data_IF_817724490319
#
_entry.id   IF_817724490319
#
_cell.length_a   1.000
_cell.length_b   1.000
_cell.length_c   1.000
_cell.angle_alpha   90.00
_cell.angle_beta   90.00
_cell.angle_gamma   90.00
#
_symmetry.space_group_name_H-M   'P 1'
#
loop_
_entity.id
_entity.type
_entity.pdbx_description
1 polymer ?
#
# COMPACT_ATOMS: atom_id res chain seq x y z
N UNK A 1 3.11 23.70 -5.55
CA UNK A 1 3.78 22.21 -5.13
C UNK A 1 2.98 21.66 -3.75
N UNK A 2 2.06 20.54 -3.80
CA UNK A 2 1.12 20.13 -2.66
C UNK A 2 1.98 19.51 -1.69
N UNK A 3 2.25 20.17 -0.62
CA UNK A 3 3.01 19.76 0.73
C UNK A 3 2.39 20.04 1.94
N UNK A 4 1.62 19.18 2.37
CA UNK A 4 1.17 19.14 4.05
C UNK A 4 2.48 19.19 4.99
N UNK A 5 2.27 20.21 5.74
CA UNK A 5 2.69 20.75 6.89
C UNK A 5 1.70 19.48 8.43
N UNK A 6 2.24 18.60 8.46
CA UNK A 6 1.66 17.53 9.53
C UNK A 6 2.22 16.54 10.37
N UNK A 7 1.86 16.30 11.59
CA UNK A 7 2.48 15.69 12.91
C UNK A 7 4.29 15.60 12.58
N UNK A 8 4.13 16.90 12.62
CA UNK A 8 5.74 17.39 12.65
C UNK A 8 6.39 16.97 11.72
N UNK A 9 6.19 16.45 10.36
CA UNK A 9 6.59 16.61 8.90
C UNK A 9 6.52 17.66 8.04
N UNK A 10 6.80 16.99 6.71
CA UNK A 10 6.12 17.42 6.03
C UNK A 10 6.25 16.43 4.57
N UNK A 11 4.64 16.23 4.14
CA UNK A 11 3.87 15.20 3.24
C UNK A 11 3.89 15.60 1.97
N UNK A 12 4.62 15.41 0.92
CA UNK A 12 3.99 15.40 -0.63
C UNK A 12 2.55 15.09 -0.67
N UNK A 13 1.90 15.27 -1.40
CA UNK A 13 0.80 14.89 -2.32
C UNK A 13 0.33 15.16 -3.14
N UNK A 14 -0.58 14.66 -3.49
CA UNK A 14 -1.43 15.02 -4.92
C UNK A 14 -2.67 14.60 -4.89
N UNK A 15 -3.72 14.93 -5.60
CA UNK A 15 -5.05 14.95 -5.73
C UNK A 15 -5.70 14.47 -6.95
N UNK A 16 -6.10 13.67 -7.10
CA UNK A 16 -6.37 13.57 -9.03
C UNK A 16 -7.76 13.10 -9.18
N UNK A 17 -8.76 13.82 -10.35
CA UNK A 17 -10.29 13.49 -10.29
C UNK A 17 -10.89 14.70 -9.50
N UNK A 18 -12.50 14.30 -9.96
CA UNK A 18 -13.47 14.91 -8.84
C UNK A 18 -14.26 14.09 -8.18
N UNK A 19 -15.29 14.31 -7.07
CA UNK A 19 -16.26 13.47 -6.64
C UNK A 19 -15.67 13.09 -5.29
N UNK A 20 -16.08 11.49 -4.87
CA UNK A 20 -15.92 11.11 -3.46
C UNK A 20 -15.10 11.26 -3.10
N UNK A 21 -14.31 11.11 -1.98
CA UNK A 21 -12.96 11.08 -1.69
C UNK A 21 -12.18 9.49 -1.19
N UNK A 22 -11.11 9.76 -2.07
CA UNK A 22 -10.50 8.39 -1.90
C UNK A 22 -9.26 8.84 -1.90
N UNK A 23 -8.51 7.81 -1.11
CA UNK A 23 -7.10 7.96 -0.62
C UNK A 23 -6.44 6.18 -1.56
N UNK A 24 -5.85 6.31 -2.69
CA UNK A 24 -5.07 5.35 -2.36
C UNK A 24 -3.19 5.40 -2.20
N UNK A 25 -2.78 3.66 -1.47
CA UNK A 25 -1.83 3.69 -0.85
C UNK A 25 -1.10 2.89 -1.23
N UNK A 26 -0.30 2.57 -1.62
CA UNK A 26 0.88 1.55 -1.94
C UNK A 26 1.84 0.65 -0.74
N UNK A 27 2.88 0.32 -1.29
CA UNK A 27 3.83 -0.63 -0.80
C UNK A 27 4.99 0.49 -0.54
N UNK A 28 5.97 0.18 -0.71
CA UNK A 28 7.44 1.13 -0.39
C UNK A 28 7.69 1.88 -1.18
N UNK A 29 6.71 2.26 -2.75
CA UNK A 29 6.96 2.47 -3.81
C UNK A 29 5.87 4.21 -3.30
N UNK A 30 5.57 4.49 -4.41
CA UNK A 30 4.90 5.76 -4.37
C UNK A 30 3.78 5.86 -5.54
N UNK A 31 2.46 6.32 -5.71
CA UNK A 31 1.79 6.87 -6.68
C UNK A 31 2.01 8.26 -6.99
N UNK A 32 2.42 8.83 -6.39
CA UNK A 32 2.61 10.77 -6.81
C UNK A 32 3.85 10.20 -7.79
N UNK A 33 3.92 11.59 -8.99
CA UNK A 33 4.08 12.05 -9.69
C UNK A 33 4.43 10.74 -11.30
N UNK A 34 3.18 10.29 -11.10
CA UNK A 34 2.87 9.53 -12.09
C UNK A 34 1.92 10.09 -13.39
N UNK A 35 0.90 11.76 -12.69
CA UNK A 35 0.14 11.99 -12.94
C UNK A 35 -1.30 10.87 -13.13
N UNK A 36 -1.29 10.58 -12.49
CA UNK A 36 -2.73 9.43 -11.55
C UNK A 36 -2.12 8.26 -12.48
N UNK A 37 -1.62 7.74 -13.14
CA UNK A 37 -1.26 6.81 -14.40
C UNK A 37 -0.63 5.47 -13.16
N UNK A 38 -0.96 5.45 -12.36
CA UNK A 38 -0.63 3.72 -11.40
C UNK A 38 -1.99 3.92 -10.50
N UNK A 39 -2.66 4.53 -10.83
CA UNK A 39 -4.31 4.36 -10.72
C UNK A 39 -4.99 3.31 -11.10
N UNK A 40 -6.40 2.63 -10.36
CA UNK A 40 -7.05 2.06 -10.93
C UNK A 40 -7.40 2.48 -12.38
N UNK A 41 -7.77 1.96 -13.35
CA UNK A 41 -8.49 3.07 -14.39
C UNK A 41 -9.60 3.05 -14.29
N UNK A 42 -9.81 4.56 -14.46
CA UNK A 42 -11.68 4.93 -13.93
C UNK A 42 -11.62 5.97 -12.75
N UNK A 43 -10.90 5.34 -11.84
CA UNK A 43 -11.02 5.66 -10.55
C UNK A 43 -11.35 7.02 -10.35
N UNK A 44 -10.34 7.99 -11.21
CA UNK A 44 -10.57 9.51 -11.06
C UNK A 44 -11.63 10.13 -12.14
N UNK A 45 -12.17 8.94 -12.73
CA UNK A 45 -13.68 9.90 -13.48
C UNK A 45 -14.73 9.80 -12.78
N UNK A 46 -14.32 8.96 -11.35
CA UNK A 46 -16.00 8.86 -10.26
C UNK A 46 -15.55 9.48 -8.56
N UNK A 47 -14.08 9.36 -8.25
CA UNK A 47 -13.36 9.77 -6.96
C UNK A 47 -12.47 10.86 -7.15
N UNK A 48 -12.39 11.69 -6.45
CA UNK A 48 -11.37 12.57 -5.83
C UNK A 48 -10.22 12.14 -5.13
N UNK A 49 -9.52 11.24 -5.94
CA UNK A 49 -8.19 10.32 -5.53
C UNK A 49 -6.82 10.92 -4.46
N UNK A 50 -6.94 11.15 -3.71
CA UNK A 50 -5.66 11.46 -2.85
C UNK A 50 -4.42 10.46 -2.92
N UNK A 51 -3.34 10.97 -2.97
CA UNK A 51 -1.95 10.05 -2.89
C UNK A 51 -1.07 10.89 -2.70
N UNK A 52 -0.01 10.49 -1.61
CA UNK A 52 0.92 10.57 -0.90
C UNK A 52 2.20 10.06 -0.86
N UNK A 53 3.22 10.84 -0.67
CA UNK A 53 4.20 10.27 -0.47
C UNK A 53 4.82 9.90 0.77
N UNK A 54 5.19 8.31 1.67
CA UNK A 54 5.44 8.43 2.78
C UNK A 54 6.51 9.30 3.12
N UNK A 55 6.68 9.47 4.72
CA UNK A 55 8.04 9.83 5.31
C UNK A 55 9.48 9.25 4.83
N UNK A 56 9.86 9.94 4.46
CA UNK A 56 11.38 9.67 3.74
C UNK A 56 11.42 9.31 2.48
N UNK A 57 10.08 9.08 1.13
CA UNK A 57 10.06 9.17 0.12
C UNK A 57 9.96 10.39 -0.98
N UNK A 58 10.60 9.86 -1.42
CA UNK A 58 11.28 11.35 -2.94
C UNK A 58 10.74 12.70 -2.47
N UNK A 59 10.33 13.40 -2.41
CA UNK A 59 10.18 14.92 -1.60
C UNK A 59 9.12 15.18 -0.01
N UNK A 60 8.69 14.06 0.43
CA UNK A 60 8.51 14.01 2.08
C UNK A 60 9.49 13.72 2.59
N UNK A 61 9.32 14.47 3.36
CA UNK A 61 10.64 14.40 5.10
C UNK A 61 10.35 13.36 5.98
N UNK A 62 11.67 13.06 6.50
CA UNK A 62 10.86 12.29 7.68
C UNK A 62 11.72 12.81 8.92
N UNK A 63 11.67 12.37 10.32
CA UNK A 63 12.48 12.32 11.82
C UNK A 63 12.81 11.46 11.85
N UNK A 64 14.19 11.15 11.89
CA UNK A 64 14.67 10.10 12.32
C UNK A 64 14.90 9.36 13.82
N UNK A 65 14.52 10.37 14.32
CA UNK A 65 14.29 10.34 15.71
C UNK A 65 13.09 9.98 16.11
N UNK A 66 12.09 9.21 15.46
CA UNK A 66 10.79 8.99 15.91
C UNK A 66 10.72 7.68 15.28
N UNK A 67 10.35 6.59 15.86
CA UNK A 67 10.51 5.12 15.40
C UNK A 67 9.56 5.03 14.45
N UNK A 68 9.67 4.14 13.35
CA UNK A 68 8.84 4.46 12.11
C UNK A 68 7.52 2.97 12.76
N UNK A 69 6.57 2.72 12.36
CA UNK A 69 5.73 2.16 12.72
C UNK A 69 4.85 2.56 11.41
N UNK A 70 3.45 1.23 11.39
CA UNK A 70 2.37 1.61 10.75
C UNK A 70 1.39 2.31 11.41
N UNK A 71 1.39 2.61 12.66
CA UNK A 71 0.66 3.96 13.71
C UNK A 71 1.06 5.35 13.38
N UNK A 72 2.69 5.45 12.63
CA UNK A 72 3.31 6.81 12.64
C UNK A 72 2.77 6.85 11.02
N UNK A 73 2.81 5.94 10.50
CA UNK A 73 2.00 6.31 9.16
C UNK A 73 0.47 6.71 8.88
N UNK A 74 0.25 5.90 9.63
CA UNK A 74 -1.33 6.29 9.78
C UNK A 74 -1.84 8.27 10.75
N UNK A 75 -1.28 8.13 11.31
CA UNK A 75 -1.01 9.56 12.10
C UNK A 75 -1.13 10.79 11.37
N UNK A 76 0.00 10.21 10.20
CA UNK A 76 0.28 11.21 8.98
C UNK A 76 -0.92 11.41 8.15
N UNK A 77 -1.22 9.67 7.54
CA UNK A 77 -2.20 10.40 6.97
C UNK A 77 -3.23 10.53 7.89
N UNK A 78 -4.09 10.09 8.47
CA UNK A 78 -5.25 11.01 9.65
C UNK A 78 -4.71 12.59 9.54
N UNK A 79 -3.49 12.88 10.23
CA UNK A 79 -3.99 14.85 9.42
C UNK A 79 -3.38 15.36 8.38
N UNK A 80 -3.26 14.67 7.63
CA UNK A 80 -3.20 15.40 6.11
C UNK A 80 -4.64 15.02 5.75
N UNK A 81 -5.59 14.25 6.31
CA UNK A 81 -7.18 14.14 5.86
C UNK A 81 -7.78 15.58 6.53
N UNK A 82 -7.50 15.07 7.66
CA UNK A 82 -7.91 16.38 9.25
C UNK A 82 -7.47 18.08 8.29
N UNK A 83 -6.09 17.94 7.69
CA UNK A 83 -5.56 19.31 7.33
C UNK A 83 -6.38 19.47 6.07
N UNK A 84 -7.01 18.67 5.15
CA UNK A 84 -7.91 18.50 4.00
C UNK A 84 -9.35 18.94 4.43
N UNK A 85 -9.67 19.13 5.39
CA UNK A 85 -11.14 18.42 5.63
C UNK A 85 -12.13 16.91 5.27
N UNK A 86 -11.42 16.35 4.89
CA UNK A 86 -11.64 15.20 4.25
C UNK A 86 -12.27 14.10 5.65
N UNK A 87 -13.49 13.66 5.04
CA UNK A 87 -14.12 12.71 6.07
C UNK A 87 -14.57 11.87 4.99
N UNK A 88 -15.30 10.46 5.73
CA UNK A 88 -15.62 9.62 5.41
C UNK A 88 -14.84 9.25 3.52
N UNK A 89 -13.87 9.09 3.62
CA UNK A 89 -13.18 8.31 2.64
C UNK A 89 -12.74 7.11 2.27
N UNK A 90 -13.17 6.65 1.03
CA UNK A 90 -12.87 5.26 0.53
C UNK A 90 -10.92 4.99 0.95
N UNK A 91 -10.52 4.08 1.24
CA UNK A 91 -9.38 3.23 1.76
C UNK A 91 -8.83 2.81 0.89
N UNK A 92 -7.92 2.71 -0.29
CA UNK A 92 -7.79 1.72 -1.04
C UNK A 92 -6.20 1.26 -0.60
N UNK A 93 -5.79 0.89 0.62
CA UNK A 93 -4.40 0.01 0.48
C UNK A 93 -3.83 -1.13 -0.31
N UNK A 94 -3.13 -1.17 -0.70
CA UNK A 94 -2.14 -2.13 -2.02
C UNK A 94 -0.97 -2.52 -1.45
N UNK A 95 -0.34 -3.50 -1.82
CA UNK A 95 0.83 -4.34 -1.34
C UNK A 95 1.19 -3.75 -0.31
N UNK A 96 0.38 -4.46 0.77
CA UNK A 96 1.41 -4.61 2.38
C UNK A 96 1.33 -3.49 2.92
N UNK A 97 2.03 -2.74 2.85
CA UNK A 97 2.51 -1.50 3.94
C UNK A 97 0.99 -0.52 3.57
N UNK A 98 0.63 -0.34 2.29
CA UNK A 98 -0.93 0.61 2.74
C UNK A 98 -1.80 -0.03 3.08
N UNK A 99 -2.00 -1.11 3.02
CA UNK A 99 -3.16 -2.13 4.18
C UNK A 99 -2.78 -1.79 5.43
N UNK A 100 -1.69 -2.05 5.95
CA UNK A 100 -1.63 -1.66 7.46
C UNK A 100 -1.67 0.06 7.85
N UNK A 101 -1.19 0.58 7.14
CA UNK A 101 -1.77 1.94 7.74
C UNK A 101 -3.68 1.96 7.24
N UNK A 102 -4.12 1.51 6.06
CA UNK A 102 -5.24 1.58 6.24
C UNK A 102 -6.27 1.05 7.40
N UNK A 103 -5.39 -0.14 8.25
CA UNK A 103 -6.32 -1.30 9.16
C UNK A 103 -6.51 -0.21 9.82
N UNK A 104 -4.60 0.81 10.46
CA UNK A 104 -4.36 1.72 12.15
C UNK A 104 -5.52 2.60 11.38
N UNK A 105 -5.42 3.13 10.23
CA UNK A 105 -6.78 4.41 10.54
C UNK A 105 -7.52 4.13 11.04
N UNK A 106 -8.40 3.12 10.12
CA UNK A 106 -10.06 2.26 9.84
C UNK A 106 -9.88 2.04 11.86
N UNK A 107 -9.03 1.28 12.74
CA UNK A 107 -9.14 1.37 14.04
C UNK A 107 -9.32 2.59 14.48
N UNK A 108 -8.18 3.76 14.19
CA UNK A 108 -7.81 4.79 15.35
C UNK A 108 -8.94 5.88 15.15
N UNK A 109 -9.35 6.20 13.90
CA UNK A 109 -10.45 6.98 13.56
C UNK A 109 -11.17 6.61 12.63
N UNK A 110 -12.46 5.98 13.00
CA UNK A 110 -13.33 5.41 11.85
C UNK A 110 -14.28 6.19 11.34
N UNK A 111 -14.70 7.44 12.00
CA UNK A 111 -15.45 8.59 11.73
C UNK A 111 -14.90 9.21 10.13
N UNK A 112 -13.76 8.84 9.85
CA UNK A 112 -13.08 9.18 8.77
C UNK A 112 -13.20 8.25 7.23
N UNK A 113 -13.13 6.93 7.70
CA UNK A 113 -13.32 5.40 6.65
C UNK A 113 -14.84 5.08 6.35
N UNK A 114 -15.05 5.67 5.11
CA UNK A 114 -16.67 5.08 4.44
C UNK A 114 -16.19 3.49 4.34
N UNK A 115 -15.43 3.17 3.35
CA UNK A 115 -15.24 1.57 3.57
C UNK A 115 -13.33 1.86 3.63
N UNK A 116 -12.91 0.26 3.65
CA UNK A 116 -11.40 0.09 3.08
C UNK A 116 -11.59 -1.06 2.53
N UNK A 117 -10.18 -1.00 1.81
CA UNK A 117 -10.12 -2.09 0.54
C UNK A 117 -8.24 -2.64 0.89
N UNK A 118 -8.15 -3.17 1.21
CA UNK A 118 -7.25 -4.51 1.37
C UNK A 118 -6.62 -5.82 0.45
N UNK A 119 -6.09 -5.20 -0.42
CA UNK A 119 -4.94 -6.56 -1.08
C UNK A 119 -3.61 -6.59 -0.81
N UNK A 120 -2.95 -7.68 -0.60
CA UNK A 120 -1.52 -7.87 -0.81
C UNK A 120 -1.01 -7.98 0.79
N UNK A 121 -1.72 -7.84 1.81
CA UNK A 121 -1.21 -7.12 3.27
C UNK A 121 -1.22 -8.30 4.77
N UNK A 122 -1.23 -8.38 5.45
CA UNK A 122 -1.30 -9.35 6.29
C UNK A 122 -2.04 -8.60 7.90
N UNK A 123 -2.03 -8.90 8.63
CA UNK A 123 -2.94 -8.68 10.47
C UNK A 123 -1.43 -8.94 11.38
N UNK A 124 -0.40 -9.57 10.77
CA UNK A 124 0.77 -10.01 11.73
C UNK A 124 1.66 -10.50 11.16
N UNK A 125 3.01 -9.84 11.19
CA UNK A 125 4.20 -10.68 10.51
C UNK A 125 4.30 -12.26 11.26
N UNK A 126 3.78 -13.24 10.16
CA UNK A 126 4.93 -14.84 10.97
C UNK A 126 6.01 -14.69 10.09
N UNK A 127 7.01 -15.67 11.02
CA UNK A 127 8.65 -16.46 10.39
C UNK A 127 8.38 -16.39 8.88
N UNK A 128 7.81 -16.75 7.99
CA UNK A 128 8.41 -16.48 6.84
C UNK A 128 8.04 -15.28 6.33
N UNK A 129 7.08 -14.66 6.53
CA UNK A 129 7.12 -13.05 5.69
C UNK A 129 8.59 -12.47 7.33
N UNK A 130 8.54 -12.44 7.73
CA UNK A 130 10.10 -12.17 8.66
C UNK A 130 10.99 -11.93 7.55
N UNK A 131 11.24 -13.25 7.22
CA UNK A 131 12.74 -13.83 7.33
C UNK A 131 12.49 -13.25 5.62
N UNK A 132 11.72 -13.27 4.85
CA UNK A 132 11.37 -12.57 3.61
C UNK A 132 11.72 -10.74 3.83
N UNK A 133 10.78 -10.24 4.09
CA UNK A 133 11.24 -8.71 5.01
C UNK A 133 12.51 -8.34 5.20
N UNK A 134 13.28 -9.31 6.08
CA UNK A 134 14.51 -8.83 6.66
C UNK A 134 15.83 -9.56 5.24
N UNK A 135 15.09 -10.25 4.61
CA UNK A 135 16.41 -10.35 3.29
C UNK A 135 16.02 -9.81 2.07
N UNK A 136 15.01 -8.74 1.94
CA UNK A 136 14.93 -7.45 1.05
C UNK A 136 15.72 -6.94 1.65
N UNK A 137 15.46 -6.27 2.59
CA UNK A 137 16.42 -5.04 3.44
C UNK A 137 17.88 -5.54 3.31
N UNK A 138 18.39 -6.88 3.52
CA UNK A 138 19.74 -7.64 3.56
C UNK A 138 20.33 -7.46 2.52
N UNK A 139 19.20 -7.58 1.40
CA UNK A 139 19.77 -7.50 -0.16
C UNK A 139 20.37 -6.29 -0.43
N UNK A 140 19.62 -5.05 0.14
CA UNK A 140 19.69 -3.87 -0.52
C UNK A 140 21.06 -2.94 0.21
N UNK A 141 20.97 -3.54 1.49
CA UNK A 141 22.64 -3.09 2.63
C UNK A 141 23.44 -3.70 1.96
N UNK A 142 23.49 -5.25 1.30
CA UNK A 142 24.63 -5.60 1.44
C UNK A 142 25.36 -5.53 -0.11
N UNK A 143 24.33 -5.92 -1.01
CA UNK A 143 24.51 -6.23 -2.11
C UNK A 143 24.24 -5.01 -2.90
N UNK A 144 23.14 -4.39 -2.64
CA UNK A 144 22.89 -2.58 -3.32
C UNK A 144 21.77 -2.45 -4.02
N UNK A 145 20.92 -1.55 -4.27
CA UNK A 145 19.67 -1.21 -4.95
C UNK A 145 19.22 -2.16 -5.54
N UNK A 146 20.02 -2.29 -6.84
CA UNK A 146 19.66 -3.32 -8.05
C UNK A 146 19.15 -4.42 -7.78
N UNK A 147 20.14 -5.21 -6.92
CA UNK A 147 20.33 -6.27 -6.66
C UNK A 147 19.06 -6.94 -5.85
N UNK A 148 18.55 -5.53 -4.75
CA UNK A 148 17.19 -5.32 -4.12
C UNK A 148 16.27 -5.33 -5.15
N UNK A 149 16.23 -4.58 -6.36
CA UNK A 149 15.08 -4.42 -6.92
C UNK A 149 14.85 -5.12 -7.60
N UNK A 150 15.75 -5.57 -8.24
CA UNK A 150 15.46 -7.51 -9.21
C UNK A 150 14.69 -8.13 -8.25
N UNK A 151 15.54 -8.56 -7.27
CA UNK A 151 15.00 -9.56 -6.01
C UNK A 151 13.18 -9.28 -5.74
N UNK A 152 13.21 -8.04 -5.20
CA UNK A 152 11.86 -8.08 -5.06
C UNK A 152 11.50 -8.01 -6.16
N UNK A 153 11.27 -8.16 -7.52
CA UNK A 153 10.81 -8.22 -8.58
C UNK A 153 10.00 -9.73 -9.06
N UNK A 154 11.00 -10.48 -9.08
CA UNK A 154 10.87 -11.92 -8.75
C UNK A 154 9.92 -12.47 -8.18
N UNK A 155 9.45 -12.00 -6.59
CA UNK A 155 8.59 -12.21 -5.81
C UNK A 155 7.48 -11.35 -5.90
N UNK A 156 7.25 -10.30 -6.43
CA UNK A 156 6.17 -9.25 -6.81
C UNK A 156 5.18 -9.32 -8.02
N UNK A 157 5.78 -10.38 -9.20
CA UNK A 157 5.37 -9.70 -10.90
C UNK A 157 5.56 -11.56 -11.09
N UNK A 158 4.42 -11.75 -11.84
CA UNK A 158 4.24 -13.01 -12.78
C UNK A 158 5.79 -12.86 -13.76
N UNK A 159 5.95 -14.64 -13.68
CA UNK A 159 7.54 -14.65 -14.50
C UNK A 159 7.01 -14.25 -15.52
N UNK A 160 5.99 -14.66 -16.64
CA UNK A 160 5.44 -13.93 -17.92
C UNK A 160 5.50 -12.40 -18.17
N UNK A 161 5.03 -11.85 -17.25
CA UNK A 161 5.09 -10.08 -17.41
C UNK A 161 6.78 -9.96 -16.89
N UNK A 162 6.96 -10.20 -15.79
CA UNK A 162 8.63 -10.00 -15.95
C UNK A 162 9.33 -10.20 -17.07
N UNK A 163 9.62 -11.01 -17.27
CA UNK A 163 10.35 -11.44 -18.59
C UNK A 163 10.08 -10.85 -20.27
N UNK A 164 9.12 -10.40 -20.11
CA UNK A 164 8.53 -8.96 -21.25
C UNK A 164 8.76 -7.82 -20.77
N UNK A 165 9.06 -7.30 -19.60
CA UNK A 165 9.17 -6.35 -19.03
C UNK A 165 10.36 -5.62 -18.13
N UNK A 166 11.15 -6.52 -17.76
CA UNK A 166 12.40 -6.27 -16.75
C UNK A 166 13.51 -5.36 -17.53
N UNK A 167 12.99 -4.73 -19.34
CA UNK A 167 14.19 -3.50 -18.85
C UNK A 167 13.21 -2.57 -18.78
N UNK A 168 12.05 -2.32 -18.07
CA UNK A 168 11.34 -1.24 -17.53
C UNK A 168 11.10 -1.04 -15.95
N UNK A 169 11.01 -2.91 -15.42
CA UNK A 169 10.88 -2.85 -14.12
C UNK A 169 12.18 -3.11 -12.91
N UNK A 170 13.66 -2.86 -14.16
CA UNK A 170 14.83 -2.73 -13.45
C UNK A 170 15.56 -1.24 -14.25
N UNK A 171 16.46 -0.97 -13.25
CA UNK A 171 17.09 0.44 -13.84
C UNK A 171 17.00 1.29 -12.61
N UNK A 172 17.44 2.92 -13.00
CA UNK A 172 17.14 3.81 -12.04
C UNK A 172 15.38 4.46 -12.29
N UNK A 173 14.95 4.13 -13.07
CA UNK A 173 13.17 4.78 -13.45
C UNK A 173 12.48 3.72 -13.47
N UNK A 174 13.23 2.37 -12.70
CA UNK A 174 12.12 1.31 -12.38
C UNK A 174 11.68 1.07 -11.53
N UNK A 175 11.11 0.22 -10.94
CA UNK A 175 9.82 -0.09 -9.34
C UNK A 175 11.08 0.22 -8.26
N UNK A 176 10.63 1.10 -7.07
CA UNK A 176 10.94 1.31 -6.13
C UNK A 176 12.15 2.38 -6.24
N UNK A 177 12.41 3.27 -7.67
CA UNK A 177 13.61 4.24 -7.66
C UNK A 177 13.69 5.23 -6.83
N UNK A 178 12.40 4.93 -6.17
CA UNK A 178 13.16 6.25 -4.68
C UNK A 178 13.83 5.99 -3.59
N UNK A 179 13.81 4.38 -3.38
CA UNK A 179 14.67 4.23 -2.57
C UNK A 179 16.41 3.89 -2.91
N UNK A 180 16.62 4.22 -4.52
CA UNK A 180 17.84 3.59 -4.50
C UNK A 180 19.17 4.48 -4.17
N UNK A 181 19.29 5.67 -3.31
CA UNK A 181 20.58 6.66 -2.75
C UNK A 181 19.71 6.50 -1.27
N UNK A 182 18.44 5.70 -0.53
CA UNK A 182 17.77 6.13 0.14
C UNK A 182 17.40 4.75 1.23
N UNK A 183 18.31 4.34 1.52
CA UNK A 183 18.64 2.82 2.28
C UNK A 183 18.15 3.03 3.84
N UNK A 184 18.49 4.09 4.08
CA UNK A 184 17.60 4.34 5.46
C UNK A 184 15.86 4.89 5.33
N UNK A 185 15.57 5.25 4.61
CA UNK A 185 14.08 4.94 4.24
C UNK A 185 13.64 3.74 4.33
N UNK A 186 14.53 2.92 3.46
CA UNK A 186 13.88 1.56 2.85
C UNK A 186 13.90 0.88 4.22
N UNK A 187 15.00 0.58 4.94
CA UNK A 187 14.95 0.28 6.67
C UNK A 187 14.15 0.47 7.58
N UNK A 188 13.64 1.89 7.17
CA UNK A 188 12.48 2.18 8.26
C UNK A 188 11.30 2.26 7.88
N UNK A 189 10.93 1.94 6.82
CA UNK A 189 9.37 1.28 5.90
C UNK A 189 9.24 -0.42 6.23
N UNK A 190 10.56 -1.18 6.16
CA UNK A 190 10.69 -2.58 6.66
C UNK A 190 10.56 -2.76 8.13
N UNK A 191 11.07 -2.14 8.62
CA UNK A 191 10.61 -2.47 10.63
C UNK A 191 9.12 -1.72 10.53
N UNK A 192 8.55 -1.07 10.14
CA UNK A 192 7.04 -0.55 9.90
C UNK A 192 6.65 -1.62 9.94
N UNK A 193 6.67 -2.56 8.47
CA UNK A 193 6.11 -3.99 8.16
C UNK A 193 6.31 -4.86 9.69
N UNK A 194 7.78 -5.13 10.00
CA UNK A 194 7.68 -5.97 10.78
C UNK A 194 7.03 -5.86 12.38
N UNK A 195 7.48 -4.61 12.30
CA UNK A 195 6.04 -4.29 14.09
C UNK A 195 4.73 -3.79 13.61
N UNK A 196 4.45 -4.34 12.98
CA UNK A 196 2.49 -4.28 11.81
C UNK A 196 1.97 -5.63 12.85
N UNK A 197 1.07 -4.94 13.54
CA UNK A 197 0.26 -6.33 14.13
C UNK A 197 -1.12 -5.76 14.95
N UNK A 198 -2.22 -6.05 14.07
CA UNK A 198 -3.63 -5.57 14.22
C UNK A 198 -4.73 -7.10 14.57
N UNK A 199 -4.05 -8.17 14.53
CA UNK A 199 -4.49 -9.59 14.92
C UNK A 199 -5.59 -9.55 16.01
N UNK A 200 -5.53 -8.99 16.92
CA UNK A 200 -6.27 -9.34 17.96
C UNK A 200 -7.27 -7.97 18.00
N UNK A 201 -7.02 -6.70 17.24
CA UNK A 201 -7.57 -5.74 16.57
C UNK A 201 -8.91 -5.82 15.91
N UNK A 202 -8.46 -6.74 14.88
CA UNK A 202 -9.46 -7.23 13.31
C UNK A 202 -10.52 -6.93 13.89
N UNK A 203 -11.41 -7.75 15.04
CA UNK A 203 -12.56 -7.21 15.08
C UNK A 203 -13.27 -6.05 15.61
N UNK A 204 -12.13 -5.10 15.85
CA UNK A 204 -13.01 -4.14 16.57
C UNK A 204 -13.14 -2.63 15.31
N UNK A 205 -12.50 -3.46 13.81
CA UNK A 205 -12.67 -2.58 12.87
C UNK A 205 -14.33 -2.99 12.33
N UNK A 206 -15.18 -2.07 12.48
CA UNK A 206 -16.40 -1.68 11.87
C UNK A 206 -16.65 -0.78 10.54
N UNK A 207 -15.84 -0.24 9.84
CA UNK A 207 -15.77 0.32 8.74
C UNK A 207 -16.10 -1.33 7.49
N UNK A 208 -17.19 -1.21 6.60
CA UNK A 208 -16.68 -1.97 5.48
C UNK A 208 -16.08 -2.47 5.01
N UNK A 209 -15.58 -3.49 4.62
CA UNK A 209 -14.18 -3.91 4.13
C UNK A 209 -14.39 -4.92 3.00
N UNK A 210 -13.47 -4.89 1.81
CA UNK A 210 -13.01 -5.63 1.29
C UNK A 210 -11.61 -6.61 1.30
N UNK A 211 -11.56 -7.34 1.04
CA UNK A 211 -10.30 -8.28 1.25
C UNK A 211 -10.11 -9.11 -0.40
N UNK A 212 -8.91 -8.39 -1.14
CA UNK A 212 -8.59 -9.41 -2.11
C UNK A 212 -7.20 -10.14 -2.01
N UNK A 213 -7.75 -11.19 -2.16
CA UNK A 213 -6.60 -12.72 -2.20
C UNK A 213 -5.89 -12.19 -3.34
N UNK A 214 -4.22 -12.50 -3.79
CA UNK A 214 -4.02 -12.90 -5.03
C UNK A 214 -3.07 -14.04 -4.78
N UNK A 215 -4.22 -15.15 -5.72
CA UNK A 215 -3.39 -16.33 -5.89
C UNK A 215 -2.10 -16.79 -5.75
N UNK A 216 -1.54 -16.08 -6.79
CA UNK A 216 0.05 -16.42 -6.87
C UNK A 216 1.12 -15.17 -6.18
N UNK A 217 0.75 -14.74 -6.00
CA UNK A 217 1.34 -13.98 -4.49
C UNK A 217 2.22 -14.35 -3.75
N UNK A 218 3.35 -14.43 -4.37
CA UNK A 218 5.01 -14.58 -3.36
C UNK A 218 4.91 -14.13 -2.05
N UNK A 219 4.79 -12.90 -1.97
CA UNK A 219 5.24 -11.82 -0.66
C UNK A 219 3.48 -12.03 0.56
N UNK A 220 2.56 -11.91 0.09
CA UNK A 220 1.37 -11.56 0.91
C UNK A 220 0.66 -12.54 0.21
N UNK A 221 0.70 -13.89 0.30
CA UNK A 221 -0.48 -14.63 -0.69
C UNK A 221 -1.46 -14.98 0.71
N UNK A 222 -2.64 -15.62 0.02
CA UNK A 222 -3.98 -15.91 0.71
C UNK A 222 -4.05 -16.15 2.06
N UNK A 223 -2.76 -16.97 2.48
CA UNK A 223 -2.04 -16.96 3.87
C UNK A 223 -1.81 -15.85 4.69
N UNK A 224 -1.65 -14.62 4.50
CA UNK A 224 -1.67 -13.41 5.35
C UNK A 224 -2.74 -12.90 5.24
N UNK A 225 -3.85 -12.67 4.29
CA UNK A 225 -5.02 -12.07 4.00
C UNK A 225 -5.71 -12.45 4.24
N UNK A 226 -6.04 -14.29 4.07
CA UNK A 226 -7.26 -15.00 4.71
C UNK A 226 -7.42 -14.47 6.47
N UNK A 227 -6.79 -14.61 7.08
CA UNK A 227 -7.01 -14.00 8.35
C UNK A 227 -7.48 -12.79 8.79
N UNK A 228 -7.41 -11.72 7.82
CA UNK A 228 -8.09 -10.38 7.72
C UNK A 228 -9.17 -10.49 7.61
N UNK A 229 -9.61 -11.29 6.59
CA UNK A 229 -10.88 -11.65 5.96
C UNK A 229 -11.92 -11.92 7.11
N UNK A 230 -11.58 -13.25 7.85
CA UNK A 230 -12.03 -13.36 8.81
C UNK A 230 -11.99 -13.02 10.03
N UNK A 231 -11.18 -12.32 10.00
CA UNK A 231 -10.74 -11.54 11.60
C UNK A 231 -11.59 -10.28 11.60
N UNK A 232 -12.38 -9.77 10.92
CA UNK A 232 -13.37 -8.49 10.55
C UNK A 232 -14.65 -8.77 10.15
N UNK A 233 -15.35 -8.21 10.85
CA UNK A 233 -16.52 -8.51 11.03
C UNK A 233 -17.58 -8.32 9.93
N UNK A 234 -18.26 -9.13 8.87
CA UNK A 234 -18.80 -8.73 8.11
C UNK A 234 -17.66 -8.29 6.55
N UNK A 235 -16.26 -8.67 6.56
CA UNK A 235 -15.78 -8.42 5.71
C UNK A 235 -15.94 -9.44 4.21
N UNK A 236 -16.12 -8.33 3.12
CA UNK A 236 -16.14 -9.18 1.71
C UNK A 236 -14.77 -9.92 1.42
N UNK A 237 -14.49 -11.34 0.91
CA UNK A 237 -13.50 -11.51 0.63
C UNK A 237 -13.65 -12.25 -1.11
N UNK A 238 -12.60 -11.63 -2.15
CA UNK A 238 -12.59 -12.22 -3.58
C UNK A 238 -11.42 -12.78 -3.60
N UNK A 239 -11.26 -13.88 -4.39
CA UNK A 239 -9.74 -14.22 -4.70
C UNK A 239 -9.54 -13.99 -6.46
N UNK A 240 -8.42 -13.51 -7.08
CA UNK A 240 -7.86 -13.35 -7.88
C UNK A 240 -6.51 -14.52 -8.35
N UNK A 241 -7.38 -15.19 -8.99
CA UNK A 241 -6.09 -16.52 -9.18
C UNK A 241 -5.22 -16.27 -10.35
N UNK A 242 -5.10 -15.29 -11.04
CA UNK A 242 -3.92 -15.15 -12.14
C UNK A 242 -3.47 -13.93 -11.72
N UNK A 243 -3.04 -13.56 -10.51
CA UNK A 243 -2.36 -12.29 -9.90
C UNK A 243 -1.48 -12.65 -8.87
N UNK A 244 -0.23 -11.68 -9.17
CA UNK A 244 0.66 -11.77 -8.25
C UNK A 244 0.63 -10.94 -6.95
N UNK A 245 1.74 -10.84 -6.16
CA UNK A 245 1.80 -9.32 -5.24
C UNK A 245 1.06 -7.85 -6.04
N UNK A 246 1.81 -7.45 -7.33
CA UNK A 246 0.98 -6.80 -7.89
C UNK A 246 0.40 -7.00 -8.96
N UNK A 247 -0.86 -6.20 -9.05
CA UNK A 247 -1.60 -6.31 -9.97
C UNK A 247 -1.29 -5.59 -11.64
N UNK A 248 -0.79 -7.02 -12.59
CA UNK A 248 -0.42 -6.59 -13.81
C UNK A 248 -0.53 -7.17 -14.73
N UNK A 249 -0.83 -6.22 -16.35
CA UNK A 249 -1.55 -7.25 -17.11
C UNK A 249 -2.91 -6.45 -17.62
N UNK A 250 -3.29 -6.75 -18.61
CA UNK A 250 -4.50 -6.32 -19.25
C UNK A 250 -5.80 -7.11 -18.29
N UNK A 251 -6.06 -7.98 -18.22
CA UNK A 251 -6.59 -8.62 -17.94
C UNK A 251 -6.88 -8.93 -16.44
N UNK A 252 -5.97 -8.55 -15.69
CA UNK A 252 -5.52 -8.58 -14.06
C UNK A 252 -6.13 -6.93 -13.72
N UNK A 253 -5.78 -5.79 -14.35
CA UNK A 253 -6.47 -4.81 -14.38
C UNK A 253 -7.74 -4.72 -14.63
N UNK A 254 -8.44 -5.17 -15.33
CA UNK A 254 -9.69 -5.29 -15.93
C UNK A 254 -10.98 -6.07 -14.63
N UNK A 255 -10.21 -7.09 -14.43
CA UNK A 255 -10.77 -8.17 -13.16
C UNK A 255 -10.57 -7.23 -11.72
N UNK A 256 -9.42 -6.56 -11.96
CA UNK A 256 -9.10 -5.43 -10.20
C UNK A 256 -10.55 -4.31 -10.38
N UNK A 257 -10.24 -4.11 -11.57
CA UNK A 257 -10.82 -2.95 -11.42
C UNK A 257 -12.54 -2.96 -11.13
N UNK A 258 -13.56 -4.34 -11.81
CA UNK A 258 -14.55 -4.40 -11.56
C UNK A 258 -14.80 -4.82 -10.55
N UNK A 259 -13.78 -5.66 -9.51
CA UNK A 259 -13.74 -5.93 -7.89
C UNK A 259 -14.07 -4.66 -7.20
N UNK A 260 -12.83 -3.83 -7.48
CA UNK A 260 -13.32 -2.56 -6.72
C UNK A 260 -13.81 -1.52 -6.79
N UNK A 261 -14.77 -1.84 -7.98
CA UNK A 261 -16.00 -0.68 -8.09
C UNK A 261 -16.85 -1.23 -7.99
N UNK A 262 -17.00 -2.28 -7.68
CA UNK A 262 -18.01 -3.62 -7.15
C UNK A 262 -18.51 -2.88 -5.83
N UNK A 263 -17.38 -2.69 -5.04
CA UNK A 263 -17.54 -2.86 -3.94
C UNK A 263 -17.34 -1.37 -3.38
N UNK A 264 -16.70 -0.19 -3.96
CA UNK A 264 -16.96 0.79 -3.84
C UNK A 264 -18.52 1.65 -3.79
N UNK A 265 -19.19 1.11 -5.56
CA UNK A 265 -20.33 1.70 -5.39
C UNK A 265 -21.43 1.18 -4.67
N UNK A 266 -21.31 0.17 -3.62
CA UNK A 266 -22.47 -0.15 -2.63
C UNK A 266 -21.88 1.03 -1.31
N UNK A 267 -21.09 1.60 -1.15
CA UNK A 267 -20.21 2.30 -0.27
C UNK A 267 -20.49 3.46 -0.22
#
# INVERSE_FOLDING_TARGET
MPIATVNNTQLYYEIHGEGEPAVCMGGWGTYCHKDGRGLARGLTDKYQVLVFDYRGIAQSRDDLNIPASMKLYAADLIALLDQLGWKEVHLIGLVGMGCGVAQEVALSRPDLVRSMVNMGCWASVDDYLRDQLELFRTVHREVGFYAFQQFVCIYSFLPEFYNQNKHRLLGPDGEWGELRDNYVTHERLVDACLGHNTSDRLRDITTPTLVIHAAKDMVTSPRTTLPIEYGIPGAEGVTMENTAHVVVGKAQKIEFCNILFSFLDKH
#
